data_IF_537144826971
#
_entry.id   IF_537144826971
#
_cell.length_a   1.000
_cell.length_b   1.000
_cell.length_c   1.000
_cell.angle_alpha   90.00
_cell.angle_beta   90.00
_cell.angle_gamma   90.00
#
_symmetry.space_group_name_H-M   'P 1'
#
loop_
_entity.id
_entity.type
_entity.pdbx_description
1 polymer ?
#
# COMPACT_ATOMS: atom_id res chain seq x y z
N UNK A 1 40.51 -20.70 40.73
CA UNK A 1 40.21 -20.99 39.10
C UNK A 1 39.45 -21.88 38.52
N UNK A 2 39.74 -22.85 38.98
CA UNK A 2 38.84 -24.19 38.48
C UNK A 2 37.86 -23.98 38.94
N UNK A 3 36.99 -23.46 40.07
CA UNK A 3 35.44 -23.40 40.63
C UNK A 3 35.11 -22.38 39.59
N UNK A 4 35.60 -21.14 39.22
CA UNK A 4 35.09 -20.14 38.48
C UNK A 4 34.90 -20.65 36.96
N UNK A 5 35.70 -21.49 36.51
CA UNK A 5 35.65 -22.30 34.81
C UNK A 5 34.33 -22.94 34.76
N UNK A 6 34.05 -24.02 36.08
CA UNK A 6 32.90 -24.79 36.61
C UNK A 6 31.75 -24.42 36.17
N UNK A 7 31.50 -23.03 36.99
CA UNK A 7 30.28 -22.34 37.04
C UNK A 7 30.03 -21.62 35.28
N UNK A 8 31.16 -21.38 34.72
CA UNK A 8 30.71 -20.71 33.38
C UNK A 8 30.49 -21.70 32.44
N UNK A 9 30.74 -22.74 32.77
CA UNK A 9 30.82 -24.01 31.25
C UNK A 9 29.21 -24.50 32.19
N UNK A 10 28.78 -24.63 33.12
CA UNK A 10 27.67 -25.03 33.83
C UNK A 10 26.28 -24.03 32.86
N UNK A 11 26.72 -22.59 33.57
CA UNK A 11 25.77 -21.63 32.86
C UNK A 11 25.71 -21.57 31.31
N UNK A 12 26.62 -21.63 30.46
CA UNK A 12 26.75 -22.08 28.62
C UNK A 12 25.89 -23.24 28.42
N UNK A 13 26.19 -24.48 29.33
CA UNK A 13 25.20 -25.64 28.75
C UNK A 13 23.69 -25.37 29.32
N UNK A 14 23.24 -24.82 30.35
CA UNK A 14 21.76 -23.99 30.99
C UNK A 14 21.61 -23.77 29.75
N UNK A 15 22.13 -22.39 29.14
CA UNK A 15 21.69 -21.54 28.05
C UNK A 15 21.43 -22.50 26.27
N UNK A 16 22.29 -23.37 26.73
CA UNK A 16 22.57 -24.19 25.05
C UNK A 16 21.04 -24.95 25.43
N UNK A 17 20.74 -25.54 26.81
CA UNK A 17 19.32 -26.60 26.85
C UNK A 17 17.77 -25.78 26.69
N UNK A 18 18.32 -24.56 27.25
CA UNK A 18 17.08 -23.98 27.05
C UNK A 18 16.81 -22.78 25.43
N UNK A 19 17.79 -22.95 24.96
CA UNK A 19 17.97 -22.65 23.32
C UNK A 19 17.42 -23.92 22.68
N UNK A 20 17.77 -24.95 22.71
CA UNK A 20 17.54 -26.37 22.20
C UNK A 20 15.97 -26.68 22.30
N UNK A 21 15.68 -26.75 23.77
CA UNK A 21 13.93 -26.66 24.03
C UNK A 21 13.18 -25.95 23.29
N UNK A 22 13.65 -24.66 23.60
CA UNK A 22 13.09 -23.38 22.71
C UNK A 22 12.75 -23.52 21.53
N UNK A 23 13.84 -24.26 21.14
CA UNK A 23 13.88 -24.47 19.24
C UNK A 23 13.63 -25.55 18.91
N UNK A 24 13.18 -26.78 19.52
CA UNK A 24 12.31 -27.58 19.04
C UNK A 24 10.74 -27.32 19.57
N UNK A 25 10.21 -26.78 20.68
CA UNK A 25 9.16 -26.29 20.83
C UNK A 25 8.81 -25.11 19.80
N UNK A 26 9.45 -23.80 19.13
CA UNK A 26 8.78 -23.05 18.18
C UNK A 26 9.30 -23.51 16.96
N UNK A 27 9.53 -24.89 16.38
CA UNK A 27 9.88 -25.00 15.26
C UNK A 27 9.13 -26.75 15.86
N UNK A 28 7.61 -27.17 16.58
CA UNK A 28 7.06 -28.16 16.87
C UNK A 28 5.74 -28.00 15.49
N UNK A 29 5.53 -28.80 14.99
CA UNK A 29 4.07 -29.04 14.60
C UNK A 29 2.74 -28.57 14.30
N UNK A 30 2.71 -28.23 15.89
CA UNK A 30 1.76 -27.46 16.40
C UNK A 30 2.08 -26.38 16.58
N UNK A 31 2.71 -25.40 16.82
CA UNK A 31 3.63 -24.07 16.78
C UNK A 31 3.82 -23.72 15.27
N UNK A 32 4.22 -24.29 14.27
CA UNK A 32 4.09 -24.34 12.73
C UNK A 32 2.50 -23.73 12.59
N UNK A 33 1.48 -24.74 13.13
CA UNK A 33 -0.30 -24.55 12.24
C UNK A 33 -0.86 -23.53 13.02
N UNK A 34 -0.15 -23.31 14.16
CA UNK A 34 -1.11 -22.30 15.06
C UNK A 34 -0.60 -20.55 14.11
N UNK A 35 0.66 -20.88 13.98
CA UNK A 35 1.53 -19.26 13.07
C UNK A 35 0.45 -19.39 11.71
N UNK A 36 0.19 -20.16 11.28
CA UNK A 36 -0.44 -20.73 9.82
C UNK A 36 -2.04 -20.24 10.20
N UNK A 37 -1.92 -20.59 10.95
CA UNK A 37 -3.70 -20.28 10.85
C UNK A 37 -3.79 -18.40 11.28
N UNK A 38 -2.41 -18.08 12.58
CA UNK A 38 -2.50 -16.73 13.05
C UNK A 38 -2.68 -15.92 11.66
N UNK A 39 -1.48 -16.28 10.43
CA UNK A 39 -1.51 -15.69 9.55
C UNK A 39 -2.45 -16.02 8.18
N UNK A 40 -3.47 -16.84 8.36
CA UNK A 40 -4.57 -17.03 7.85
C UNK A 40 -6.10 -16.20 8.12
N UNK A 41 -5.70 -16.00 9.33
CA UNK A 41 -6.98 -15.06 10.37
C UNK A 41 -6.80 -13.67 9.65
N UNK A 42 -5.64 -13.23 10.15
CA UNK A 42 -4.61 -11.99 9.35
C UNK A 42 -4.96 -11.54 8.30
N UNK A 43 -4.99 -12.43 7.14
CA UNK A 43 -5.09 -12.50 5.46
C UNK A 43 -6.79 -12.80 5.37
N UNK A 44 -7.87 -13.25 6.12
CA UNK A 44 -9.32 -13.17 5.82
C UNK A 44 -9.94 -11.82 6.35
N UNK A 45 -9.03 -11.20 7.57
CA UNK A 45 -9.13 -10.11 8.28
C UNK A 45 -8.66 -8.91 7.48
N UNK A 46 -7.53 -8.60 6.39
CA UNK A 46 -7.27 -8.09 5.72
C UNK A 46 -8.36 -8.09 4.32
N UNK A 47 -8.52 -9.20 4.09
CA UNK A 47 -9.61 -8.92 2.89
C UNK A 47 -11.32 -8.52 3.17
N UNK A 48 -11.64 -9.08 4.05
CA UNK A 48 -12.86 -8.03 4.61
C UNK A 48 -12.87 -6.97 4.66
N UNK A 49 -11.96 -6.39 5.16
CA UNK A 49 -12.00 -4.46 5.21
C UNK A 49 -11.59 -4.29 4.23
N UNK A 50 -11.49 -4.59 2.94
CA UNK A 50 -11.13 -4.16 1.72
C UNK A 50 -11.95 -4.32 0.58
N UNK A 51 -12.50 -3.53 -0.30
CA UNK A 51 -13.18 -3.94 -1.62
C UNK A 51 -12.20 -3.62 -2.79
N UNK A 52 -13.12 -4.81 -3.52
CA UNK A 52 -11.83 -4.58 -5.25
C UNK A 52 -12.82 -5.12 -6.36
N UNK A 53 -12.20 -4.71 -7.24
CA UNK A 53 -13.14 -4.75 -8.28
C UNK A 53 -12.18 -4.50 -9.92
N UNK A 54 -12.94 -4.49 -11.37
CA UNK A 54 -12.17 -4.37 -12.68
C UNK A 54 -13.36 -3.65 -13.32
N UNK A 55 -12.34 -2.76 -14.23
CA UNK A 55 -13.02 -1.71 -14.72
C UNK A 55 -12.23 -2.02 -16.41
N UNK A 56 -13.50 -2.45 -17.33
CA UNK A 56 -13.11 -2.77 -18.73
C UNK A 56 -13.04 -1.59 -19.40
N UNK A 57 -11.96 -1.73 -20.07
CA UNK A 57 -11.44 -0.60 -21.24
C UNK A 57 -11.53 -1.70 -22.79
N UNK A 58 -11.21 -0.57 -23.74
CA UNK A 58 -11.24 -1.38 -24.93
C UNK A 58 -10.52 -2.16 -25.29
N UNK A 59 -10.24 -2.98 -26.76
CA UNK A 59 -9.38 -3.73 -26.34
C UNK A 59 -8.45 -5.36 -26.00
N UNK A 60 -9.45 -5.48 -24.87
CA UNK A 60 -9.47 -6.51 -24.06
C UNK A 60 -8.32 -5.86 -22.74
N UNK A 61 -8.40 -4.78 -22.77
CA UNK A 61 -7.32 -3.59 -21.49
C UNK A 61 -8.48 -3.78 -20.12
N UNK A 62 -7.94 -4.42 -19.29
CA UNK A 62 -8.77 -4.58 -17.73
C UNK A 62 -7.86 -3.82 -16.64
N UNK A 63 -8.50 -2.80 -15.88
CA UNK A 63 -7.84 -2.62 -14.66
C UNK A 63 -7.97 -3.80 -13.80
N UNK A 64 -8.02 -4.15 -12.33
CA UNK A 64 -8.22 -4.70 -11.20
C UNK A 64 -7.77 -3.87 -10.34
N UNK A 65 -8.49 -3.89 -9.27
CA UNK A 65 -7.83 -2.71 -8.27
C UNK A 65 -8.39 -3.43 -6.70
N UNK A 66 -7.92 -3.18 -5.70
CA UNK A 66 -8.09 -3.55 -4.01
C UNK A 66 -7.70 -2.35 -3.53
N UNK A 67 -8.83 -1.65 -2.76
CA UNK A 67 -8.84 -0.94 -1.77
C UNK A 67 -8.79 -1.25 -0.73
N UNK A 68 -8.28 -0.54 0.77
CA UNK A 68 -8.52 -1.09 2.43
C UNK A 68 -8.64 0.11 3.12
N UNK A 69 -9.28 -0.62 3.98
CA UNK A 69 -9.39 0.86 5.80
C UNK A 69 -7.82 0.98 5.83
N UNK A 70 -7.59 2.35 6.13
CA UNK A 70 -6.46 2.73 6.56
C UNK A 70 -6.19 1.84 8.05
N UNK A 71 -4.96 1.74 8.36
CA UNK A 71 -5.08 0.87 9.64
C UNK A 71 -3.53 1.82 9.87
N UNK A 72 -3.46 2.76 10.96
CA UNK A 72 -2.77 3.99 11.29
C UNK A 72 -1.40 3.03 11.68
N UNK A 73 -1.32 1.69 12.75
CA UNK A 73 -0.90 0.98 13.06
C UNK A 73 0.39 0.55 11.76
N UNK A 74 0.18 0.42 10.73
CA UNK A 74 1.25 -0.39 9.31
C UNK A 74 1.53 0.90 9.12
N UNK A 75 1.76 2.06 9.53
CA UNK A 75 2.59 3.10 8.98
C UNK A 75 2.96 4.15 9.90
N UNK A 76 3.97 4.96 9.29
CA UNK A 76 4.63 6.03 10.27
C UNK A 76 4.49 7.56 9.73
N UNK A 77 3.67 7.78 10.96
CA UNK A 77 3.18 9.30 10.57
C UNK A 77 3.29 10.36 11.57
N UNK A 78 3.74 10.69 10.56
CA UNK A 78 4.28 12.30 11.52
C UNK A 78 3.61 13.73 11.16
N UNK A 79 3.77 14.02 12.50
CA UNK A 79 2.50 15.22 12.52
C UNK A 79 3.44 16.52 12.41
N UNK A 80 2.98 17.50 12.00
CA UNK A 80 3.67 18.95 12.20
C UNK A 80 2.55 20.02 12.85
N UNK A 81 2.82 21.53 13.09
CA UNK A 81 1.96 22.31 13.93
C UNK A 81 2.19 23.35 12.67
N UNK A 82 1.04 23.91 12.97
CA UNK A 82 0.35 25.46 12.21
C UNK A 82 0.37 26.52 13.67
N UNK A 83 1.61 27.12 13.80
CA UNK A 83 1.46 28.14 15.22
C UNK A 83 0.87 29.32 14.81
N UNK A 84 0.37 29.48 13.75
CA UNK A 84 -0.73 30.72 13.51
C UNK A 84 -2.29 30.62 13.51
N UNK A 85 -2.39 28.72 13.20
CA UNK A 85 -3.98 28.03 13.47
C UNK A 85 -4.50 27.47 14.52
N UNK A 86 -3.30 27.45 15.46
CA UNK A 86 -3.20 26.79 16.63
C UNK A 86 -3.50 24.83 16.25
N UNK A 87 -3.11 24.36 14.83
CA UNK A 87 -3.58 23.18 14.35
C UNK A 87 -2.41 22.47 14.15
N UNK A 88 -2.86 21.08 14.24
CA UNK A 88 -1.70 19.88 14.23
C UNK A 88 -2.30 19.12 13.28
N UNK A 89 -1.25 19.08 11.70
CA UNK A 89 -2.00 18.46 10.80
C UNK A 89 -0.76 17.29 10.22
N UNK A 90 -1.33 15.97 9.64
CA UNK A 90 -0.42 14.99 9.12
C UNK A 90 0.47 15.72 8.30
N UNK A 91 2.04 15.85 8.24
CA UNK A 91 2.87 16.34 7.33
C UNK A 91 3.44 15.00 6.38
N UNK A 92 3.62 13.68 6.49
CA UNK A 92 4.11 13.14 6.31
C UNK A 92 3.67 11.53 6.66
N UNK A 93 3.44 10.49 5.33
CA UNK A 93 3.35 9.39 5.93
C UNK A 93 3.95 8.45 5.64
N UNK A 94 4.68 7.21 6.29
CA UNK A 94 5.54 6.91 5.53
C UNK A 94 7.14 7.35 5.73
N UNK A 95 7.27 8.02 5.90
CA UNK A 95 8.33 9.43 5.51
C UNK A 95 8.49 10.24 4.14
N UNK A 96 7.26 10.00 3.63
CA UNK A 96 7.00 10.76 2.05
C UNK A 96 5.60 12.36 2.64
N UNK A 97 5.65 12.60 1.33
CA UNK A 97 4.34 13.63 1.19
C UNK A 97 3.29 12.95 0.72
N UNK A 98 2.49 12.70 1.37
CA UNK A 98 0.84 12.35 1.20
C UNK A 98 -0.40 12.90 0.66
N UNK A 99 -1.14 12.51 -0.32
CA UNK A 99 -2.22 12.84 -1.33
C UNK A 99 -3.44 12.38 -0.81
N UNK A 100 -4.50 13.14 -1.21
CA UNK A 100 -5.96 12.70 -0.66
C UNK A 100 -6.24 13.48 0.40
N UNK A 101 -6.11 14.14 1.08
CA UNK A 101 -6.85 15.00 1.41
C UNK A 101 -6.24 16.46 1.77
N UNK A 102 -7.46 17.63 2.00
CA UNK A 102 -7.18 19.26 1.62
C UNK A 102 -6.41 19.52 2.81
N UNK A 103 -6.84 19.52 4.03
CA UNK A 103 -6.27 19.84 5.25
C UNK A 103 -5.41 18.98 6.14
N UNK A 104 -5.59 17.68 5.87
CA UNK A 104 -4.18 17.06 6.28
C UNK A 104 -4.85 16.27 7.58
N UNK A 105 -5.91 16.59 8.27
CA UNK A 105 -6.20 17.28 10.13
C UNK A 105 -6.19 16.15 10.62
N UNK A 106 -6.97 15.11 9.71
CA UNK A 106 -7.69 13.61 9.41
C UNK A 106 -6.42 12.39 9.02
N UNK A 107 -6.60 11.25 9.82
CA UNK A 107 -5.95 9.85 9.41
C UNK A 107 -7.25 9.77 7.63
N UNK A 108 -5.88 9.28 6.75
CA UNK A 108 -6.99 8.85 5.56
C UNK A 108 -7.82 8.04 5.95
N UNK A 109 -9.51 7.39 5.48
CA UNK A 109 -10.25 6.56 5.29
C UNK A 109 -9.63 5.33 4.84
N UNK A 110 -8.81 5.30 3.81
CA UNK A 110 -8.70 4.14 3.18
C UNK A 110 -7.47 4.22 2.29
N UNK A 111 -6.73 3.16 2.00
CA UNK A 111 -5.38 3.40 1.00
C UNK A 111 -5.91 2.26 -0.61
N UNK A 112 -5.22 3.03 -1.52
CA UNK A 112 -5.21 1.49 -2.82
C UNK A 112 -3.85 1.02 -2.46
N UNK A 113 -4.44 -0.46 -2.44
CA UNK A 113 -3.96 -1.28 -1.63
C UNK A 113 -3.04 -2.21 -2.89
N UNK A 114 -4.08 -2.46 -3.77
CA UNK A 114 -2.97 -2.63 -5.34
C UNK A 114 -4.20 -2.13 -6.71
N UNK A 115 -3.54 -2.34 -7.89
CA UNK A 115 -3.79 -1.79 -8.97
C UNK A 115 -2.65 -2.62 -10.11
N UNK A 116 -3.75 -2.99 -11.04
CA UNK A 116 -2.77 -4.29 -11.98
C UNK A 116 -3.86 -3.49 -13.14
N UNK A 117 -3.01 -3.69 -14.19
CA UNK A 117 -3.21 -3.39 -16.01
C UNK A 117 -3.24 -4.71 -16.33
N UNK A 118 -3.78 -5.44 -17.04
CA UNK A 118 -4.02 -6.27 -18.01
C UNK A 118 -3.90 -5.57 -19.59
N UNK A 119 -2.81 -5.81 -20.55
CA UNK A 119 -2.81 -5.46 -21.30
C UNK A 119 -2.16 -6.46 -22.51
N UNK A 120 -2.50 -6.70 -23.46
CA UNK A 120 -2.00 -7.78 -24.41
C UNK A 120 -1.26 -9.24 -24.22
N UNK A 121 -2.90 -9.06 -23.25
CA UNK A 121 -2.54 -10.85 -21.93
C UNK A 121 -1.59 -10.73 -21.01
N UNK A 122 -0.99 -9.47 -21.13
CA UNK A 122 0.15 -9.47 -19.55
C UNK A 122 -0.90 -8.60 -18.48
N UNK A 123 -0.62 -9.45 -17.23
CA UNK A 123 -1.09 -8.82 -16.37
C UNK A 123 0.56 -7.93 -15.59
N UNK A 124 0.16 -6.64 -15.22
CA UNK A 124 1.21 -5.41 -14.86
C UNK A 124 0.80 -4.92 -13.89
N UNK A 125 1.57 -4.93 -12.94
CA UNK A 125 1.02 -4.63 -11.21
C UNK A 125 1.97 -2.98 -11.31
N UNK A 126 0.69 -2.35 -11.06
CA UNK A 126 0.89 -0.89 -11.24
C UNK A 126 1.54 -0.46 -9.78
N UNK A 127 2.25 0.79 -9.78
CA UNK A 127 3.09 1.23 -8.18
C UNK A 127 1.79 2.02 -7.77
N UNK A 128 1.64 2.20 -6.40
CA UNK A 128 0.23 2.62 -5.66
C UNK A 128 0.62 2.95 -4.09
N UNK A 129 1.84 3.36 -4.02
CA UNK A 129 2.51 3.84 -2.85
C UNK A 129 2.02 5.65 -2.18
N UNK A 130 1.77 5.66 -1.11
CA UNK A 130 1.43 7.06 -1.07
C UNK A 130 -0.20 7.28 -1.37
N UNK A 131 -0.81 6.61 -2.21
CA UNK A 131 -2.35 6.97 -2.76
C UNK A 131 -3.40 6.48 -2.14
N UNK A 132 -3.20 7.47 -0.83
CA UNK A 132 -4.48 7.46 0.22
C UNK A 132 -5.95 8.34 -0.38
N UNK A 133 -6.75 7.67 0.33
CA UNK A 133 -8.13 8.68 -0.01
C UNK A 133 -8.59 8.33 -2.05
N UNK A 134 -8.35 7.21 -2.11
CA UNK A 134 -8.42 7.17 -3.90
C UNK A 134 -9.77 7.41 -4.27
N UNK A 135 -10.88 7.19 -3.25
CA UNK A 135 -12.29 7.46 -3.64
C UNK A 135 -12.93 7.65 -2.06
N UNK A 136 -14.46 7.94 -2.32
CA UNK A 136 -15.21 8.51 -1.41
C UNK A 136 -15.72 7.23 -1.22
N UNK A 137 -16.61 6.15 -2.00
CA UNK A 137 -17.42 5.29 -1.27
C UNK A 137 -16.52 3.29 -1.43
N UNK A 138 -14.68 3.97 -1.43
CA UNK A 138 -14.46 2.56 -1.32
C UNK A 138 -14.43 2.24 -2.80
N UNK A 139 -14.95 2.47 -3.51
CA UNK A 139 -14.65 1.44 -5.33
C UNK A 139 -14.38 2.65 -6.30
N UNK A 140 -13.57 2.45 -7.10
CA UNK A 140 -13.30 2.64 -8.32
C UNK A 140 -14.23 2.43 -9.40
N UNK A 141 -14.09 3.58 -10.14
CA UNK A 141 -15.06 3.82 -11.53
C UNK A 141 -13.92 4.17 -12.61
N UNK A 142 -14.59 3.98 -13.92
CA UNK A 142 -13.94 4.07 -15.18
C UNK A 142 -13.36 5.23 -15.14
N UNK A 143 -14.13 6.36 -15.16
CA UNK A 143 -14.57 7.61 -15.26
C UNK A 143 -13.11 8.48 -14.92
N UNK A 144 -12.61 7.41 -13.73
CA UNK A 144 -11.22 8.08 -12.96
C UNK A 144 -9.71 7.48 -13.82
N UNK A 145 -10.10 6.91 -14.84
CA UNK A 145 -9.56 6.67 -15.42
C UNK A 145 -9.40 7.17 -17.67
N UNK A 146 -8.51 7.00 -17.71
CA UNK A 146 -8.05 7.47 -19.45
C UNK A 146 -6.63 6.33 -19.74
N UNK A 147 -6.65 6.21 -20.92
CA UNK A 147 -5.95 5.17 -21.32
C UNK A 147 -5.46 5.28 -22.75
N UNK A 148 -4.00 5.63 -22.72
CA UNK A 148 -3.43 6.12 -24.35
C UNK A 148 -2.71 5.11 -24.90
N UNK A 149 -3.06 4.94 -25.96
CA UNK A 149 -1.96 3.99 -26.77
C UNK A 149 -1.75 5.04 -27.73
N UNK A 150 0.46 5.29 -27.30
CA UNK A 150 1.42 5.88 -28.18
C UNK A 150 2.07 4.24 -29.15
N UNK A 151 2.89 5.03 -29.94
CA UNK A 151 3.23 4.14 -30.90
C UNK A 151 3.91 2.91 -30.19
N UNK A 152 4.42 2.93 -28.78
CA UNK A 152 5.33 1.76 -28.32
C UNK A 152 4.83 1.45 -27.04
N UNK A 153 4.31 2.11 -26.39
CA UNK A 153 3.59 2.50 -24.89
C UNK A 153 2.43 2.55 -24.80
N UNK A 154 2.02 2.34 -23.30
CA UNK A 154 0.19 3.02 -23.14
C UNK A 154 0.68 3.88 -22.18
N UNK A 155 0.05 5.08 -21.76
CA UNK A 155 -0.37 6.16 -20.68
C UNK A 155 -1.52 5.33 -20.35
N UNK A 156 -1.42 5.05 -18.86
CA UNK A 156 -2.53 5.12 -17.54
C UNK A 156 -2.66 6.29 -16.95
N UNK A 157 -3.82 7.34 -17.72
CA UNK A 157 -4.12 8.64 -16.48
C UNK A 157 -5.13 7.65 -15.60
N UNK A 158 -4.55 8.26 -14.06
CA UNK A 158 -5.79 8.23 -12.74
C UNK A 158 -6.16 9.34 -12.10
N UNK A 159 -7.64 9.80 -11.77
CA UNK A 159 -7.95 10.84 -10.96
C UNK A 159 -8.28 10.15 -9.25
N UNK A 160 -7.94 10.84 -8.63
CA UNK A 160 -8.05 10.09 -7.48
C UNK A 160 -9.23 11.28 -6.34
N UNK A 161 -9.99 10.75 -5.64
CA UNK A 161 -10.47 12.11 -4.66
C UNK A 161 -11.50 11.65 -3.95
N UNK A 162 -11.29 11.98 -2.36
CA UNK A 162 -12.08 11.57 -1.39
C UNK A 162 -13.62 12.68 -1.49
N UNK A 163 -13.72 13.59 -2.26
CA UNK A 163 -14.37 14.35 -2.11
C UNK A 163 -14.01 16.06 -1.35
N UNK A 164 -12.75 15.91 -1.01
CA UNK A 164 -12.28 17.11 -0.43
C UNK A 164 -10.95 17.39 -0.89
N UNK A 165 -9.95 16.28 -0.97
CA UNK A 165 -8.86 16.57 -1.89
C UNK A 165 -8.96 15.79 -3.22
N UNK A 166 -8.22 16.11 -3.97
CA UNK A 166 -8.18 15.91 -5.34
C UNK A 166 -6.41 15.70 -5.70
N UNK A 167 -6.30 14.07 -6.14
CA UNK A 167 -4.69 14.16 -6.98
C UNK A 167 -4.92 13.24 -8.24
N UNK A 168 -3.36 13.76 -9.25
CA UNK A 168 -3.84 12.71 -10.60
C UNK A 168 -1.77 12.24 -10.70
N UNK A 169 -2.14 10.72 -10.91
CA UNK A 169 -0.77 10.37 -11.47
C UNK A 169 -0.98 9.69 -12.74
N UNK A 170 0.17 9.24 -13.53
CA UNK A 170 -0.39 8.48 -14.21
C UNK A 170 1.13 7.02 -14.70
N UNK A 171 1.03 6.44 -15.17
CA UNK A 171 1.51 5.34 -15.42
C UNK A 171 2.35 5.01 -16.71
N UNK A 172 3.35 5.25 -17.02
CA UNK A 172 4.10 4.81 -18.31
C UNK A 172 4.18 3.05 -18.34
N UNK A 173 3.09 2.43 -19.08
CA UNK A 173 3.56 0.79 -19.43
C UNK A 173 3.95 0.25 -20.81
N UNK A 174 5.02 -0.26 -20.56
CA UNK A 174 5.89 -0.60 -22.02
C UNK A 174 6.91 -1.86 -21.36
N UNK A 175 6.69 -3.03 -22.66
CA UNK A 175 7.40 -4.23 -22.42
C UNK A 175 7.01 -5.09 -21.13
N UNK A 176 5.82 -4.89 -20.85
CA UNK A 176 5.09 -5.57 -19.74
C UNK A 176 5.85 -5.20 -18.25
N UNK A 177 6.18 -3.65 -18.12
CA UNK A 177 6.71 -2.98 -16.76
C UNK A 177 5.36 -1.76 -16.77
N UNK A 178 5.49 -1.46 -15.81
CA UNK A 178 5.00 0.01 -15.34
C UNK A 178 6.08 1.14 -14.63
N UNK A 179 5.85 2.13 -14.91
CA UNK A 179 6.65 3.38 -14.39
C UNK A 179 5.82 4.29 -13.74
N UNK A 180 5.65 4.55 -12.93
CA UNK A 180 4.59 5.60 -12.24
C UNK A 180 4.99 7.10 -12.70
N UNK A 181 4.82 7.94 -12.48
CA UNK A 181 4.77 9.47 -12.67
C UNK A 181 4.68 9.59 -11.46
N UNK A 182 4.93 11.52 -11.15
CA UNK A 182 4.70 12.25 -10.03
C UNK A 182 3.25 12.38 -9.75
N UNK A 183 3.32 11.67 -8.20
CA UNK A 183 1.36 11.93 -7.86
C UNK A 183 1.24 14.09 -7.59
N UNK A 184 0.40 14.72 -8.46
CA UNK A 184 0.29 16.08 -8.29
C UNK A 184 -1.29 16.39 -7.89
N UNK A 185 -1.22 17.81 -7.38
CA UNK A 185 -2.45 17.94 -6.68
C UNK A 185 -2.54 19.69 -8.13
N UNK A 186 -1.67 19.54 -8.91
CA UNK A 186 -1.76 21.05 -10.08
C UNK A 186 -2.83 20.75 -11.12
N UNK A 187 -3.25 21.64 -11.20
CA UNK A 187 -4.03 21.66 -12.75
C UNK A 187 -3.98 21.29 -13.72
N UNK A 188 -2.36 21.70 -14.20
CA UNK A 188 -1.47 21.29 -15.35
C UNK A 188 -1.53 19.96 -15.70
N UNK A 189 -1.75 19.17 -14.33
CA UNK A 189 -1.50 17.67 -14.33
C UNK A 189 -2.70 16.89 -14.58
N UNK A 190 -3.90 17.76 -14.35
CA UNK A 190 -5.07 16.90 -14.93
C UNK A 190 -5.60 17.29 -16.12
N UNK A 191 -4.32 17.93 -17.11
CA UNK A 191 -4.74 18.28 -18.48
C UNK A 191 -5.54 17.45 -19.34
N UNK A 192 -5.09 16.07 -19.48
CA UNK A 192 -5.50 14.83 -20.16
C UNK A 192 -7.22 14.60 -19.56
N UNK A 193 -7.51 14.91 -18.86
CA UNK A 193 -9.05 15.05 -19.09
C UNK A 193 -10.13 15.67 -19.77
N UNK A 194 -9.11 16.92 -20.36
CA UNK A 194 -9.56 17.92 -21.31
C UNK A 194 -9.93 17.45 -22.64
N UNK A 195 -9.02 16.71 -22.84
CA UNK A 195 -8.54 15.78 -24.35
C UNK A 195 -9.54 14.65 -24.35
N UNK A 196 -10.49 14.82 -25.37
CA UNK A 196 -11.11 13.63 -25.77
C UNK A 196 -10.21 12.65 -27.06
#
# INVERSE_FOLDING_TARGET
MKKIIGIFIGLITLTIIVCFTFYRYYFSDEKVQERKIEIWNKRVDEFKNSKSGKIDFENNINLRWTIKDFDSKNHQIEYCENEYQDATYICSIDNELWYGSDFRMDLPKNELKSLAISVDGKYIKLEVSQMFNPNLNGELIKEQFKIEKKSDYYILYGFFSDGAGTYTTNWKIKNGKSERGKISKGDQDFNWQNTN
#
